data_IF_231642525887
#
_entry.id   IF_231642525887
#
_cell.length_a   1.000
_cell.length_b   1.000
_cell.length_c   1.000
_cell.angle_alpha   90.00
_cell.angle_beta   90.00
_cell.angle_gamma   90.00
#
_symmetry.space_group_name_H-M   'P 1'
#
loop_
_entity.id
_entity.type
_entity.pdbx_description
1 polymer ?
#
# COMPACT_ATOMS: atom_id res chain seq x y z
N UNK A 1 -11.92 -20.49 -24.10
CA UNK A 1 -10.64 -21.62 -23.12
C UNK A 1 -11.69 -21.47 -21.57
N UNK A 2 -12.60 -20.60 -21.38
CA UNK A 2 -13.02 -20.72 -20.28
C UNK A 2 -12.55 -21.79 -19.60
N UNK A 3 -12.59 -23.53 -19.69
CA UNK A 3 -12.37 -24.30 -19.09
C UNK A 3 -10.99 -24.79 -18.99
N UNK A 4 -10.14 -24.41 -19.34
CA UNK A 4 -8.64 -24.84 -19.69
C UNK A 4 -8.26 -25.02 -18.23
N UNK A 5 -7.53 -26.41 -18.30
CA UNK A 5 -6.77 -26.11 -16.83
C UNK A 5 -6.38 -27.67 -16.52
N UNK A 6 -5.19 -27.60 -17.72
CA UNK A 6 -4.42 -29.10 -17.94
C UNK A 6 -3.02 -28.27 -17.72
N UNK A 7 -2.31 -29.76 -16.58
CA UNK A 7 -0.96 -29.57 -16.28
C UNK A 7 0.08 -29.13 -17.63
N UNK A 8 0.58 -27.93 -17.19
CA UNK A 8 1.72 -27.00 -18.53
C UNK A 8 3.14 -27.19 -17.03
N UNK A 9 3.05 -27.76 -15.87
CA UNK A 9 4.15 -26.93 -15.14
C UNK A 9 5.50 -27.28 -15.96
N UNK A 10 5.60 -28.32 -16.38
CA UNK A 10 6.90 -28.99 -17.18
C UNK A 10 7.12 -28.14 -18.16
N UNK A 11 6.86 -27.65 -19.31
CA UNK A 11 6.74 -26.68 -20.16
C UNK A 11 7.89 -26.16 -20.18
N UNK A 12 8.87 -26.73 -21.63
CA UNK A 12 9.88 -25.43 -21.25
C UNK A 12 9.43 -24.33 -22.39
N UNK A 13 9.40 -23.02 -21.97
CA UNK A 13 9.19 -22.22 -22.25
C UNK A 13 10.46 -20.62 -22.51
N UNK A 14 11.90 -21.35 -22.45
CA UNK A 14 12.91 -20.59 -22.76
C UNK A 14 12.66 -19.65 -23.47
N UNK A 15 12.50 -20.00 -24.64
CA UNK A 15 12.75 -19.68 -26.38
C UNK A 15 11.12 -18.71 -26.79
N UNK A 16 10.76 -18.78 -25.95
CA UNK A 16 9.31 -17.83 -25.88
C UNK A 16 9.70 -16.33 -25.81
N UNK A 17 8.76 -15.64 -26.52
CA UNK A 17 9.19 -14.53 -26.64
C UNK A 17 8.15 -12.96 -26.04
N UNK A 18 6.91 -13.72 -26.51
CA UNK A 18 5.44 -13.54 -25.63
C UNK A 18 4.61 -14.38 -25.80
N UNK A 19 3.93 -14.17 -24.47
CA UNK A 19 2.91 -15.19 -23.35
C UNK A 19 1.66 -14.23 -23.59
N UNK A 20 1.61 -13.15 -24.75
CA UNK A 20 0.55 -12.62 -24.46
C UNK A 20 -0.62 -13.25 -24.93
N UNK A 21 -1.78 -13.19 -23.80
CA UNK A 21 -3.28 -13.79 -23.97
C UNK A 21 -3.18 -14.96 -23.47
N UNK A 22 -1.80 -15.79 -23.25
CA UNK A 22 -2.01 -16.69 -23.38
C UNK A 22 -3.33 -17.61 -22.16
N UNK A 23 -3.32 -17.40 -20.93
CA UNK A 23 -4.58 -17.59 -20.34
C UNK A 23 -6.10 -16.87 -20.35
N UNK A 24 -6.04 -15.78 -21.43
CA UNK A 24 -6.75 -14.69 -21.18
C UNK A 24 -8.46 -15.48 -21.89
N UNK A 25 -9.20 -14.83 -20.27
CA UNK A 25 -10.33 -15.60 -20.20
C UNK A 25 -10.66 -17.26 -19.61
N UNK A 26 -9.47 -17.74 -19.53
CA UNK A 26 -9.11 -19.25 -18.64
C UNK A 26 -9.90 -19.22 -17.39
N UNK A 27 -11.08 -18.86 -17.27
CA UNK A 27 -11.71 -18.71 -16.16
C UNK A 27 -11.01 -19.43 -14.88
N UNK A 28 -11.02 -21.16 -15.22
CA UNK A 28 -10.84 -22.30 -14.35
C UNK A 28 -9.46 -22.29 -14.25
N UNK A 29 -8.51 -21.71 -14.91
CA UNK A 29 -7.31 -21.96 -14.88
C UNK A 29 -5.95 -21.63 -13.74
N UNK A 30 -5.25 -22.91 -13.00
CA UNK A 30 -5.18 -22.28 -11.95
C UNK A 30 -3.83 -23.49 -11.59
N UNK A 31 -3.08 -23.59 -12.68
CA UNK A 31 -2.12 -24.70 -12.85
C UNK A 31 -0.97 -24.13 -12.55
N UNK A 32 -0.18 -24.87 -11.28
CA UNK A 32 1.44 -24.21 -11.06
C UNK A 32 2.31 -23.95 -12.15
N UNK A 33 2.79 -23.36 -12.43
CA UNK A 33 3.58 -22.79 -13.74
C UNK A 33 4.68 -21.80 -13.01
N UNK A 34 5.00 -21.80 -11.84
CA UNK A 34 6.10 -20.98 -11.03
C UNK A 34 7.59 -21.27 -11.31
N UNK A 35 7.79 -22.74 -11.92
CA UNK A 35 8.65 -23.47 -12.40
C UNK A 35 8.83 -23.04 -13.90
N UNK A 36 8.08 -22.23 -14.31
CA UNK A 36 8.43 -21.84 -15.93
C UNK A 36 9.95 -20.79 -16.30
N UNK A 37 10.70 -20.87 -16.84
CA UNK A 37 11.71 -20.02 -17.28
C UNK A 37 11.12 -18.89 -18.43
N UNK A 38 10.68 -17.82 -17.87
CA UNK A 38 9.98 -16.61 -18.35
C UNK A 38 10.93 -15.18 -18.69
N UNK A 39 12.51 -15.30 -18.19
CA UNK A 39 13.43 -14.74 -18.18
C UNK A 39 13.59 -14.33 -19.73
N UNK A 40 13.43 -14.96 -20.98
CA UNK A 40 13.39 -14.18 -22.48
C UNK A 40 11.95 -13.78 -22.54
N UNK A 41 11.07 -13.65 -22.06
CA UNK A 41 9.57 -13.27 -22.28
C UNK A 41 9.55 -11.44 -22.29
N UNK A 42 8.80 -11.29 -23.44
CA UNK A 42 9.48 -9.39 -23.75
C UNK A 42 7.99 -8.82 -23.50
N UNK A 43 6.39 -9.59 -23.86
CA UNK A 43 5.14 -9.19 -23.91
C UNK A 43 4.61 -10.25 -23.30
N UNK A 44 3.97 -9.61 -21.90
CA UNK A 44 3.15 -10.66 -20.95
C UNK A 44 1.70 -9.67 -21.17
N UNK A 45 1.60 -9.19 -22.03
CA UNK A 45 0.12 -8.48 -22.17
C UNK A 45 -1.15 -9.36 -21.88
N UNK A 46 -2.29 -8.90 -21.38
CA UNK A 46 -3.67 -9.78 -20.93
C UNK A 46 -3.32 -11.24 -20.19
N UNK A 47 -1.80 -11.78 -20.58
CA UNK A 47 -1.69 -12.96 -19.88
C UNK A 47 -2.84 -13.79 -19.12
N UNK A 48 -3.28 -13.31 -17.89
CA UNK A 48 -4.21 -13.99 -16.87
C UNK A 48 -5.52 -12.91 -17.18
N UNK A 49 -5.92 -12.14 -18.29
CA UNK A 49 -6.79 -11.20 -18.29
C UNK A 49 -8.21 -11.88 -18.45
N UNK A 50 -8.83 -11.85 -17.06
CA UNK A 50 -10.39 -12.61 -16.93
C UNK A 50 -9.77 -14.11 -16.39
N UNK A 51 -8.71 -14.47 -16.17
CA UNK A 51 -8.67 -15.78 -15.29
C UNK A 51 -8.44 -15.78 -13.81
N UNK A 52 -10.12 -15.67 -13.80
CA UNK A 52 -10.62 -15.67 -11.72
C UNK A 52 -10.35 -16.40 -11.06
N UNK A 53 -10.16 -17.47 -11.21
CA UNK A 53 -9.20 -18.63 -10.70
C UNK A 53 -7.60 -19.09 -10.37
N UNK A 54 -7.26 -17.99 -11.15
CA UNK A 54 -5.90 -18.06 -10.97
C UNK A 54 -5.03 -17.10 -9.88
N UNK A 55 -4.18 -18.07 -9.02
CA UNK A 55 -3.55 -17.60 -7.43
C UNK A 55 -2.50 -18.06 -7.50
N UNK A 56 -1.67 -19.08 -8.56
CA UNK A 56 -0.27 -19.70 -8.44
C UNK A 56 0.86 -19.04 -8.02
N UNK A 57 1.84 -19.28 -6.90
CA UNK A 57 2.80 -18.36 -6.58
C UNK A 57 3.75 -17.95 -8.38
N UNK A 58 3.79 -17.39 -8.23
CA UNK A 58 5.21 -16.38 -9.89
C UNK A 58 5.92 -15.78 -8.89
N UNK A 59 6.10 -15.84 -7.84
CA UNK A 59 6.95 -14.60 -7.40
C UNK A 59 8.41 -14.89 -7.48
N UNK A 60 9.00 -16.14 -7.90
CA UNK A 60 10.70 -16.36 -8.74
C UNK A 60 10.16 -16.21 -9.77
N UNK A 61 9.31 -15.87 -10.87
CA UNK A 61 9.48 -15.69 -11.86
C UNK A 61 10.65 -14.27 -12.41
N UNK A 62 11.59 -14.49 -13.39
CA UNK A 62 12.15 -13.13 -13.92
C UNK A 62 11.96 -12.80 -15.03
N UNK A 63 11.31 -11.23 -14.61
CA UNK A 63 10.51 -10.77 -15.46
C UNK A 63 11.27 -9.16 -16.12
N UNK A 64 12.68 -9.45 -15.58
CA UNK A 64 13.27 -7.88 -16.17
C UNK A 64 13.29 -7.72 -17.77
N UNK A 65 13.43 -8.67 -18.13
CA UNK A 65 13.28 -8.77 -20.21
C UNK A 65 11.70 -8.43 -20.40
N UNK A 66 10.68 -8.09 -19.70
CA UNK A 66 9.49 -7.42 -19.82
C UNK A 66 9.27 -5.80 -20.30
N UNK A 67 8.50 -5.37 -21.24
CA UNK A 67 8.71 -4.45 -21.86
C UNK A 67 7.01 -4.06 -21.49
N UNK A 68 6.15 -5.08 -21.67
CA UNK A 68 4.45 -4.37 -20.95
C UNK A 68 3.57 -5.41 -20.38
N UNK A 69 3.30 -4.84 -19.30
CA UNK A 69 2.00 -6.21 -18.81
C UNK A 69 0.70 -5.28 -18.12
N UNK A 70 0.74 -4.87 -19.83
CA UNK A 70 -0.73 -4.14 -19.75
C UNK A 70 -1.81 -5.03 -19.67
N UNK A 71 -2.95 -5.04 -18.70
CA UNK A 71 -3.89 -6.00 -18.31
C UNK A 71 -3.69 -7.22 -17.69
N UNK A 72 -2.02 -7.22 -17.84
CA UNK A 72 -1.66 -9.06 -16.96
C UNK A 72 -2.57 -9.40 -16.01
N UNK A 73 -3.27 -9.01 -15.03
CA UNK A 73 -4.34 -9.47 -14.21
C UNK A 73 -5.35 -9.01 -13.90
N UNK A 74 -5.95 -8.32 -15.09
CA UNK A 74 -7.42 -7.70 -14.99
C UNK A 74 -8.17 -8.75 -15.27
N UNK A 75 -9.44 -8.46 -13.89
CA UNK A 75 -9.81 -9.46 -13.36
C UNK A 75 -9.72 -10.86 -13.11
N UNK A 76 -8.42 -10.90 -12.67
CA UNK A 76 -7.70 -12.06 -11.77
C UNK A 76 -8.20 -12.46 -10.82
N UNK A 77 -9.51 -12.66 -10.52
CA UNK A 77 -10.28 -12.26 -8.85
C UNK A 77 -9.56 -12.93 -7.45
N UNK A 78 -8.52 -13.75 -8.07
CA UNK A 78 -8.50 -14.94 -7.01
C UNK A 78 -6.89 -14.38 -6.95
N UNK A 79 -6.05 -13.35 -7.68
CA UNK A 79 -4.98 -13.73 -7.83
C UNK A 79 -4.54 -12.38 -6.55
N UNK A 80 -3.67 -12.98 -5.44
CA UNK A 80 -3.13 -11.90 -4.61
C UNK A 80 -1.73 -12.76 -4.27
N UNK A 81 -0.48 -13.10 -4.89
CA UNK A 81 0.57 -13.75 -4.99
C UNK A 81 1.35 -12.25 -4.68
N UNK A 82 2.43 -12.82 -3.78
CA UNK A 82 3.86 -11.76 -3.38
C UNK A 82 4.83 -11.58 -4.81
N UNK A 83 4.49 -10.22 -5.52
CA UNK A 83 5.80 -10.18 -6.92
C UNK A 83 6.13 -8.77 -6.21
N UNK A 84 6.44 -8.08 -5.59
CA UNK A 84 7.07 -6.60 -4.92
C UNK A 84 8.40 -6.91 -5.18
N UNK A 85 9.10 -8.03 -5.36
CA UNK A 85 10.42 -8.73 -5.77
C UNK A 85 10.39 -8.29 -7.40
N UNK A 86 9.41 -8.54 -7.99
CA UNK A 86 9.95 -8.19 -9.46
C UNK A 86 10.45 -6.62 -10.13
N UNK A 87 11.64 -7.30 -10.89
CA UNK A 87 12.22 -6.22 -11.57
C UNK A 87 11.29 -6.00 -12.94
N UNK A 88 10.73 -4.83 -12.98
CA UNK A 88 9.75 -4.35 -13.92
C UNK A 88 10.32 -2.75 -14.65
N UNK A 89 11.82 -2.69 -14.28
CA UNK A 89 12.46 -1.07 -14.24
C UNK A 89 12.37 -1.32 -16.05
N UNK A 90 11.98 -2.33 -16.75
CA UNK A 90 12.04 -2.22 -18.22
C UNK A 90 10.59 -1.88 -18.64
N UNK A 91 9.71 -2.07 -18.04
CA UNK A 91 8.32 -2.35 -18.45
C UNK A 91 7.67 -0.27 -18.59
N UNK A 92 6.82 -0.24 -19.92
CA UNK A 92 6.45 1.13 -19.93
C UNK A 92 4.98 1.31 -19.94
N UNK A 93 4.37 0.01 -19.44
CA UNK A 93 2.91 -0.07 -19.62
C UNK A 93 2.39 -0.76 -18.18
N UNK A 94 1.57 -0.39 -17.77
CA UNK A 94 0.55 -1.51 -16.51
C UNK A 94 -0.54 -0.83 -16.41
N UNK A 95 -1.09 -0.34 -17.67
CA UNK A 95 -2.38 0.04 -17.51
C UNK A 95 -3.70 -1.15 -17.51
N UNK A 96 -4.72 -1.02 -16.47
CA UNK A 96 -5.56 -2.04 -16.11
C UNK A 96 -4.73 -3.69 -15.01
N UNK A 97 -3.51 -3.48 -14.89
CA UNK A 97 -3.35 -5.06 -14.54
C UNK A 97 -3.54 -5.22 -13.49
N UNK A 98 -4.07 -4.55 -12.66
CA UNK A 98 -4.91 -5.30 -11.64
C UNK A 98 -6.24 -4.67 -11.66
N UNK A 99 -7.01 -4.18 -12.24
CA UNK A 99 -7.63 -4.07 -12.54
C UNK A 99 -8.85 -4.66 -12.19
N UNK A 100 -10.05 -4.56 -11.37
CA UNK A 100 -11.10 -5.74 -10.88
C UNK A 100 -9.95 -6.75 -10.36
N UNK A 101 -8.67 -7.03 -9.77
CA UNK A 101 -8.11 -8.00 -9.39
C UNK A 101 -8.57 -7.90 -7.64
N UNK A 102 -9.79 -8.30 -7.42
CA UNK A 102 -10.71 -8.15 -5.92
C UNK A 102 -9.25 -8.45 -4.56
N UNK A 103 -8.99 -9.97 -4.96
CA UNK A 103 -8.23 -9.99 -3.74
C UNK A 103 -6.59 -9.73 -3.71
N UNK A 104 -6.30 -8.79 -4.70
CA UNK A 104 -4.96 -8.48 -4.96
C UNK A 104 -4.51 -7.29 -4.00
N UNK A 105 -3.98 -7.70 -2.73
CA UNK A 105 -3.05 -6.67 -1.90
C UNK A 105 -1.84 -7.05 -1.69
N UNK A 106 -1.18 -6.94 -2.78
CA UNK A 106 0.39 -7.30 -2.38
C UNK A 106 1.29 -5.50 -2.54
N UNK A 107 2.04 -5.39 -1.85
CA UNK A 107 3.27 -4.17 -1.64
C UNK A 107 3.84 -4.36 -3.06
N UNK A 108 3.92 -3.26 -3.73
CA UNK A 108 4.66 -3.13 -4.96
C UNK A 108 5.34 -2.11 -5.36
N UNK A 109 5.35 -1.10 -4.03
CA UNK A 109 6.03 0.23 -3.94
C UNK A 109 7.48 -0.06 -4.41
N UNK A 110 8.22 -1.35 -4.00
CA UNK A 110 9.39 -1.36 -4.52
C UNK A 110 9.81 -1.51 -5.93
N UNK A 111 8.97 -1.50 -6.71
CA UNK A 111 8.81 -1.55 -8.12
C UNK A 111 9.28 -0.69 -9.08
N UNK A 112 9.96 -0.88 -9.75
CA UNK A 112 10.66 1.02 -10.17
C UNK A 112 9.72 1.04 -11.24
N UNK A 113 9.14 2.39 -11.32
CA UNK A 113 7.91 2.59 -12.10
C UNK A 113 8.58 4.04 -12.99
N UNK A 114 9.81 4.53 -12.90
CA UNK A 114 10.27 5.40 -13.53
C UNK A 114 10.50 5.47 -15.04
N UNK A 115 10.25 4.35 -15.74
CA UNK A 115 9.97 3.98 -17.03
C UNK A 115 8.23 3.83 -17.78
N UNK A 116 7.90 3.50 -16.83
CA UNK A 116 5.90 3.65 -17.15
C UNK A 116 5.25 4.79 -17.07
N UNK A 117 4.58 4.61 -18.51
CA UNK A 117 4.01 5.23 -19.57
C UNK A 117 2.72 5.67 -19.60
N UNK A 118 1.97 4.61 -18.71
CA UNK A 118 0.60 4.61 -18.92
C UNK A 118 0.22 3.69 -17.91
N UNK A 119 -0.31 3.95 -16.72
CA UNK A 119 -1.39 3.52 -15.30
C UNK A 119 -2.69 3.28 -15.50
N UNK A 120 -3.11 3.73 -16.70
CA UNK A 120 -4.63 4.13 -16.54
C UNK A 120 -5.42 2.77 -16.02
N UNK A 121 -6.56 3.25 -14.25
CA UNK A 121 -7.09 2.05 -14.17
C UNK A 121 -6.30 0.71 -13.23
N UNK A 122 -4.86 0.94 -13.24
CA UNK A 122 -4.05 -0.27 -12.78
C UNK A 122 -4.67 -0.77 -11.52
N UNK A 123 -4.92 -0.28 -10.80
CA UNK A 123 -6.17 -0.44 -9.45
C UNK A 123 -7.64 -0.70 -9.62
N UNK A 124 -8.16 -0.02 -10.48
CA UNK A 124 -9.17 0.16 -9.96
C UNK A 124 -10.18 -0.91 -9.38
N UNK A 125 -10.76 -0.58 -8.64
CA UNK A 125 -11.55 -2.19 -8.05
C UNK A 125 -10.63 -3.23 -7.32
N UNK A 126 -9.09 -2.96 -7.26
CA UNK A 126 -8.29 -3.92 -6.71
C UNK A 126 -8.56 -4.07 -5.72
N UNK A 127 -8.33 -5.74 -4.05
CA UNK A 127 -7.93 -5.19 -3.36
C UNK A 127 -7.26 -4.87 -2.24
N UNK A 128 -6.57 -3.46 -2.72
CA UNK A 128 -5.69 -3.23 -2.03
C UNK A 128 -6.38 -1.86 -0.45
N UNK A 129 -5.49 -2.75 0.77
CA UNK A 129 -5.82 -2.37 1.77
C UNK A 129 -5.15 -0.37 1.99
N UNK A 130 -5.87 0.03 2.92
CA UNK A 130 -5.61 1.97 2.86
C UNK A 130 -3.86 1.54 3.09
N UNK A 131 -3.35 0.41 4.34
CA UNK A 131 -1.82 0.41 4.58
C UNK A 131 -1.17 0.07 3.18
N UNK A 132 -1.57 -0.92 2.87
CA UNK A 132 -1.24 -1.66 1.56
C UNK A 132 -0.65 -0.41 0.31
N UNK A 133 -1.95 0.42 0.23
CA UNK A 133 -1.77 1.62 -1.05
C UNK A 133 -0.49 2.67 -0.37
N UNK A 134 -0.84 2.88 1.23
CA UNK A 134 0.11 3.68 1.61
C UNK A 134 1.73 3.40 1.07
N UNK A 135 1.97 2.29 1.54
CA UNK A 135 3.53 1.61 1.27
C UNK A 135 3.69 2.09 -0.05
N UNK A 136 2.65 1.54 -1.33
CA UNK A 136 3.29 1.36 -2.61
C UNK A 136 3.05 3.33 -2.69
N UNK A 137 2.38 4.01 -2.58
CA UNK A 137 2.57 5.76 -2.74
C UNK A 137 4.21 5.75 -2.06
N UNK A 138 4.44 5.52 -0.75
CA UNK A 138 5.93 5.86 0.02
C UNK A 138 6.59 5.17 -1.25
N UNK A 139 6.91 4.15 -1.69
CA UNK A 139 8.10 3.69 -2.50
C UNK A 139 8.07 4.48 -3.79
N UNK A 140 7.01 4.55 -4.73
CA UNK A 140 6.93 5.43 -5.84
C UNK A 140 8.01 6.65 -5.85
N UNK A 141 7.16 7.32 -5.00
CA UNK A 141 7.72 8.81 -4.18
C UNK A 141 9.32 9.47 -4.73
N UNK A 142 9.83 8.08 -3.96
CA UNK A 142 11.65 7.91 -4.13
C UNK A 142 11.87 8.32 -5.46
N UNK A 143 11.25 8.27 -6.41
CA UNK A 143 11.98 7.60 -7.72
C UNK A 143 11.32 9.23 -8.66
N UNK A 144 12.48 9.09 -9.50
CA UNK A 144 11.93 10.23 -10.50
C UNK A 144 10.98 9.44 -11.84
N UNK A 145 9.83 10.15 -11.51
CA UNK A 145 8.51 9.78 -12.59
C UNK A 145 8.92 10.56 -13.43
N UNK A 146 8.28 9.54 -15.12
CA UNK A 146 7.01 10.60 -16.07
C UNK A 146 5.99 11.11 -15.54
N UNK A 147 6.04 12.20 -16.39
CA UNK A 147 5.29 13.58 -16.16
C UNK A 147 3.91 13.20 -16.51
N UNK A 148 2.92 13.62 -15.95
CA UNK A 148 1.63 13.38 -16.95
C UNK A 148 0.60 12.21 -16.38
N UNK A 149 1.18 11.29 -15.59
CA UNK A 149 0.82 9.95 -15.66
C UNK A 149 -0.49 10.29 -14.71
N UNK A 150 -1.31 9.72 -15.40
CA UNK A 150 -2.81 8.80 -14.57
C UNK A 150 -3.04 7.40 -14.04
N UNK A 151 -2.72 7.62 -12.93
CA UNK A 151 -3.02 6.67 -11.95
C UNK A 151 -4.77 6.12 -11.51
N UNK A 152 -5.46 5.09 -11.88
CA UNK A 152 -6.04 4.88 -11.27
C UNK A 152 -6.22 4.21 -10.16
N UNK A 153 -6.71 4.06 -8.93
CA UNK A 153 -6.68 3.34 -8.12
C UNK A 153 -8.14 3.90 -7.20
N UNK A 154 -9.37 3.99 -8.34
CA UNK A 154 -10.91 4.22 -7.67
C UNK A 154 -11.46 3.19 -6.35
N UNK A 155 -11.76 3.89 -5.61
CA UNK A 155 -12.15 3.09 -4.43
C UNK A 155 -11.24 2.52 -3.39
N UNK A 156 -9.84 2.95 -3.53
CA UNK A 156 -8.43 2.80 -2.26
C UNK A 156 -8.75 4.22 -1.91
N UNK A 157 -8.09 4.25 -0.50
CA UNK A 157 -8.09 4.78 0.18
C UNK A 157 -6.49 4.98 0.52
N UNK A 158 -6.09 6.11 0.92
CA UNK A 158 -4.62 6.29 1.55
C UNK A 158 -5.19 6.85 2.74
N UNK A 159 -3.68 6.96 3.50
CA UNK A 159 -3.73 7.39 5.13
C UNK A 159 -2.36 8.19 5.28
N UNK A 160 -1.05 7.46 5.58
CA UNK A 160 0.03 7.69 5.99
C UNK A 160 0.83 7.81 4.60
N UNK A 161 0.59 8.44 3.29
CA UNK A 161 1.17 8.27 2.75
C UNK A 161 0.67 10.12 1.79
N UNK A 162 0.01 10.99 2.48
CA UNK A 162 -0.53 12.18 1.76
C UNK A 162 0.78 12.78 1.45
N UNK A 163 1.53 13.41 1.87
CA UNK A 163 2.87 14.25 1.61
C UNK A 163 3.36 13.04 0.53
N UNK A 164 3.72 11.98 0.40
CA UNK A 164 4.10 11.46 -0.94
C UNK A 164 3.40 11.61 -2.17
N UNK A 165 2.14 11.10 -2.08
CA UNK A 165 0.97 11.30 -2.96
C UNK A 165 1.10 12.46 -3.71
N UNK A 166 0.80 14.14 -2.68
CA UNK A 166 1.30 15.30 -3.03
C UNK A 166 2.01 15.26 -3.67
N UNK A 167 3.60 14.77 -3.41
CA UNK A 167 4.76 15.42 -4.01
C UNK A 167 4.39 14.52 -5.40
N UNK A 168 4.01 13.03 -5.46
CA UNK A 168 4.28 12.74 -6.72
C UNK A 168 2.82 13.34 -7.67
N UNK A 169 2.17 14.38 -7.16
CA UNK A 169 1.49 15.00 -8.34
C UNK A 169 2.02 16.29 -8.55
N UNK A 170 2.33 17.14 -7.49
CA UNK A 170 2.80 18.24 -7.96
C UNK A 170 4.01 18.54 -8.49
N UNK A 171 5.08 17.27 -8.45
CA UNK A 171 6.61 16.97 -9.05
C UNK A 171 6.42 16.69 -10.57
N UNK A 172 5.32 15.72 -10.57
CA UNK A 172 5.67 15.07 -11.96
C UNK A 172 4.07 15.54 -12.37
N UNK A 173 3.39 16.37 -12.00
CA UNK A 173 1.87 16.54 -12.79
C UNK A 173 0.90 15.36 -12.94
N UNK A 174 1.26 14.24 -12.03
CA UNK A 174 0.39 13.15 -12.04
C UNK A 174 -1.01 13.59 -11.63
N UNK A 175 -1.90 12.88 -12.35
CA UNK A 175 -3.11 12.95 -11.74
C UNK A 175 -3.69 11.54 -10.94
N UNK A 176 -4.24 11.46 -9.61
CA UNK A 176 -4.56 9.82 -9.14
C UNK A 176 -6.23 9.89 -8.55
N UNK A 177 -6.42 8.91 -9.13
CA UNK A 177 -7.67 8.95 -9.12
C UNK A 177 -7.93 7.85 -8.18
N UNK A 178 -8.00 7.83 -6.82
CA UNK A 178 -8.50 7.54 -5.63
C UNK A 178 -9.58 7.83 -4.68
N UNK A 179 -10.13 7.36 -3.91
CA UNK A 179 -10.76 7.41 -2.85
C UNK A 179 -10.68 8.74 -1.77
N UNK A 180 -9.64 9.12 -1.97
CA UNK A 180 -8.58 10.48 -0.92
C UNK A 180 -8.35 9.91 0.63
N UNK A 181 -7.68 11.11 1.20
CA UNK A 181 -7.35 10.69 2.42
C UNK A 181 -8.75 9.86 3.01
N UNK A 182 -8.41 9.20 4.24
CA UNK A 182 -9.74 8.17 4.89
C UNK A 182 -8.72 7.30 6.05
N UNK A 183 -8.39 7.77 6.92
CA UNK A 183 -7.18 7.13 8.16
C UNK A 183 -7.99 6.41 8.98
N UNK A 184 -9.59 6.05 8.99
CA UNK A 184 -11.00 5.70 9.76
C UNK A 184 -10.97 4.07 9.54
N UNK A 185 -10.10 3.46 8.26
CA UNK A 185 -10.14 1.34 8.58
C UNK A 185 -8.83 1.82 9.10
N UNK A 186 -7.65 2.52 9.76
CA UNK A 186 -6.94 2.16 10.51
C UNK A 186 -6.53 2.59 11.96
N UNK A 187 -8.29 2.91 12.25
CA UNK A 187 -8.05 3.10 13.58
C UNK A 187 -8.52 1.80 14.55
N UNK A 188 -7.58 1.07 14.63
CA UNK A 188 -7.73 0.51 15.83
C UNK A 188 -8.21 1.32 17.09
N UNK A 189 -9.34 0.49 17.77
CA UNK A 189 -9.61 1.16 18.89
C UNK A 189 -8.82 1.53 19.95
N UNK A 190 -8.27 2.79 20.38
CA UNK A 190 -6.97 2.87 21.52
C UNK A 190 -7.48 1.95 22.48
N UNK A 191 -7.04 0.57 22.77
CA UNK A 191 -6.81 0.10 24.24
C UNK A 191 -5.71 0.74 24.94
N UNK A 192 -6.11 0.78 26.31
CA UNK A 192 -5.41 1.20 27.26
C UNK A 192 -4.01 0.89 27.41
N UNK A 193 -3.89 -0.86 26.83
CA UNK A 193 -2.81 -1.09 27.30
C UNK A 193 -1.93 -1.18 26.22
N UNK A 194 -2.49 -0.31 25.27
CA UNK A 194 -1.09 -0.37 23.94
C UNK A 194 -1.07 1.20 23.57
N UNK A 195 -0.78 1.75 24.54
CA UNK A 195 -0.40 3.65 24.98
C UNK A 195 0.41 3.62 25.47
N UNK A 196 1.37 3.20 25.78
CA UNK A 196 2.98 3.85 26.12
C UNK A 196 3.33 5.47 26.19
N UNK A 197 3.30 5.74 27.65
CA UNK A 197 4.04 7.31 27.96
C UNK A 197 5.55 7.17 28.19
N UNK A 198 6.25 7.60 27.78
CA UNK A 198 7.68 7.59 27.77
C UNK A 198 8.46 9.22 27.45
N UNK A 199 9.28 9.36 28.44
CA UNK A 199 9.84 8.89 29.41
C UNK A 199 8.29 9.19 30.52
N UNK A 200 8.11 8.57 31.06
CA UNK A 200 7.17 8.78 32.65
C UNK A 200 7.68 8.10 34.14
N UNK A 201 8.22 9.29 34.73
CA UNK A 201 8.39 10.46 34.72
C UNK A 201 9.22 11.26 33.44
N UNK A 202 8.80 12.58 33.44
CA UNK A 202 9.27 13.49 32.50
C UNK A 202 9.50 14.50 33.03
N UNK A 203 11.03 15.44 32.58
CA UNK A 203 10.99 16.67 32.91
C UNK A 203 10.17 18.03 31.81
N UNK A 204 10.33 17.15 30.00
CA UNK A 204 10.40 17.88 29.18
C UNK A 204 9.68 17.28 28.12
N UNK A 205 9.96 16.49 27.85
CA UNK A 205 8.95 15.63 26.29
C UNK A 205 8.62 14.35 26.93
N UNK A 206 7.20 13.99 26.48
CA UNK A 206 6.42 12.72 27.21
C UNK A 206 6.11 12.67 25.51
N UNK A 207 6.65 11.20 24.93
CA UNK A 207 6.57 10.60 23.79
C UNK A 207 5.12 9.82 23.95
N UNK A 208 4.29 9.35 22.95
CA UNK A 208 3.25 8.66 22.73
C UNK A 208 3.42 7.70 21.89
N UNK A 209 3.24 6.35 22.16
CA UNK A 209 3.61 5.72 21.52
C UNK A 209 5.05 5.53 20.32
N UNK A 210 6.16 5.15 20.70
CA UNK A 210 7.04 6.02 19.45
C UNK A 210 6.84 5.90 17.73
N UNK A 211 6.41 6.50 17.04
CA UNK A 211 6.48 7.02 15.84
C UNK A 211 5.26 6.30 15.19
N UNK A 212 4.22 5.52 15.63
CA UNK A 212 3.32 5.19 15.88
C UNK A 212 1.84 5.96 16.12
N UNK A 213 1.65 6.38 14.83
CA UNK A 213 0.35 7.69 14.99
C UNK A 213 0.41 9.12 15.44
N UNK A 214 -0.25 9.98 14.84
CA UNK A 214 -0.73 11.71 15.46
C UNK A 214 -1.95 11.08 15.94
N UNK A 215 -2.20 11.86 17.37
CA UNK A 215 -3.18 12.11 18.10
C UNK A 215 -3.54 12.85 18.68
N UNK A 216 -5.12 13.15 19.03
CA UNK A 216 -5.52 14.44 19.37
C UNK A 216 -4.87 14.25 20.71
N UNK A 217 -4.68 15.16 21.53
CA UNK A 217 -4.09 14.63 23.06
C UNK A 217 -4.27 15.84 23.72
N UNK A 218 -4.92 15.93 25.20
CA UNK A 218 -4.83 16.90 26.15
C UNK A 218 -4.55 16.69 27.38
N UNK A 219 -4.29 18.17 27.77
CA UNK A 219 -3.97 17.86 29.10
C UNK A 219 -4.15 18.35 30.43
N UNK A 220 -4.87 17.97 31.54
CA UNK A 220 -5.13 18.02 32.66
C UNK A 220 -4.53 18.01 34.05
N UNK A 221 -5.15 19.32 35.09
CA UNK A 221 -4.83 19.02 36.22
C UNK A 221 -5.32 18.27 37.36
N UNK A 222 -5.00 17.73 38.47
CA UNK A 222 -5.68 16.89 39.35
C UNK A 222 -7.35 17.46 39.77
N UNK A 223 -7.76 18.59 39.27
CA UNK A 223 -8.84 19.70 39.48
C UNK A 223 -9.69 19.24 38.46
N UNK A 224 -9.31 18.52 37.41
CA UNK A 224 -10.00 18.29 35.82
C UNK A 224 -9.65 19.46 34.57
N UNK A 225 -9.07 20.84 35.12
CA UNK A 225 -9.00 21.57 34.29
C UNK A 225 -8.44 21.57 33.28
N UNK A 226 -8.86 21.85 32.05
CA UNK A 226 -7.50 21.36 30.80
C UNK A 226 -6.73 22.98 30.74
N UNK A 227 -5.61 22.39 30.57
CA UNK A 227 -4.17 22.94 30.55
C UNK A 227 -3.59 23.10 29.22
N UNK A 228 -3.62 22.12 28.31
CA UNK A 228 -3.05 21.84 26.99
C UNK A 228 -4.08 20.86 26.34
N UNK A 229 -3.96 21.47 24.54
CA UNK A 229 -4.52 20.51 23.72
C UNK A 229 -3.69 20.74 22.52
N UNK A 230 -3.33 19.70 21.84
CA UNK A 230 -2.44 19.52 21.29
C UNK A 230 -2.78 18.38 19.73
N UNK A 231 -3.44 18.99 18.68
CA UNK A 231 -3.81 17.71 17.51
C UNK A 231 -2.61 17.28 16.94
N UNK A 232 -3.21 16.02 16.53
CA UNK A 232 -1.75 15.12 15.70
C UNK A 232 -0.33 15.00 16.29
N UNK A 233 -0.74 14.60 17.19
CA UNK A 233 0.99 14.56 17.49
C UNK A 233 0.75 13.48 18.63
N UNK A 234 2.24 12.97 18.47
CA UNK A 234 3.03 11.72 19.32
C UNK A 234 4.00 12.04 20.36
N UNK A 235 3.84 13.35 20.89
CA UNK A 235 4.79 13.87 21.83
C UNK A 235 4.24 15.32 22.28
N UNK A 236 4.71 15.46 23.26
CA UNK A 236 4.06 16.69 23.92
C UNK A 236 5.38 17.20 24.98
N UNK A 237 5.33 18.38 24.46
CA UNK A 237 6.22 19.21 25.62
C UNK A 237 5.57 19.72 27.12
N UNK A 238 5.96 19.43 27.79
CA UNK A 238 5.23 19.86 29.25
C UNK A 238 6.00 20.79 30.40
N UNK A 239 7.23 22.02 29.53
CA UNK A 239 7.79 22.67 30.04
C UNK A 239 7.08 23.58 30.84
N UNK A 240 6.32 24.20 30.24
CA UNK A 240 5.28 24.84 30.77
C UNK A 240 4.80 24.46 31.99
N UNK A 241 4.79 23.06 32.30
CA UNK A 241 3.84 22.26 33.82
C UNK A 241 4.65 22.71 34.77
N UNK A 242 4.25 22.84 35.82
CA UNK A 242 4.77 22.77 36.89
C UNK A 242 5.45 20.91 37.70
N UNK A 243 5.82 21.39 38.09
CA UNK A 243 6.31 19.77 38.98
C UNK A 243 4.77 19.31 39.49
N UNK A 244 4.53 17.89 39.33
CA UNK A 244 3.72 17.70 39.87
C UNK A 244 2.62 16.16 38.64
N UNK A 245 1.62 15.53 39.07
CA UNK A 245 0.67 14.32 38.45
C UNK A 245 0.00 15.58 37.92
N UNK A 246 -0.22 14.71 36.17
CA UNK A 246 -1.29 15.23 35.56
C UNK A 246 -1.91 14.09 34.66
N UNK A 247 -3.53 14.16 34.16
CA UNK A 247 -4.12 13.47 33.71
C UNK A 247 -3.79 13.97 31.93
N UNK A 248 -3.68 12.83 31.00
CA UNK A 248 -3.38 13.18 30.12
C UNK A 248 -4.33 12.13 28.77
N UNK A 249 -5.69 12.92 28.25
CA UNK A 249 -5.68 12.27 27.57
C UNK A 249 -6.15 12.13 25.83
N UNK A 250 -5.84 11.11 25.07
CA UNK A 250 -5.31 10.53 24.10
C UNK A 250 -6.71 10.01 23.37
N UNK A 251 -6.73 10.28 21.77
CA UNK A 251 -7.66 10.36 21.23
C UNK A 251 -7.60 10.36 19.49
N UNK A 252 -8.22 9.58 19.61
CA UNK A 252 -8.08 8.86 17.61
C UNK A 252 -10.12 9.34 17.35
N UNK A 253 -10.22 8.86 16.14
CA UNK A 253 -11.84 9.86 15.76
C UNK A 253 -12.84 8.41 16.50
N UNK A 254 -12.29 7.53 16.99
CA UNK A 254 -13.49 6.20 17.33
C UNK A 254 -13.59 6.43 18.87
N UNK A 255 -12.00 6.84 19.65
CA UNK A 255 -12.05 6.77 21.09
C UNK A 255 -11.23 7.49 21.66
N UNK A 256 -11.30 7.64 23.22
CA UNK A 256 -10.30 8.46 23.73
C UNK A 256 -9.56 7.67 25.06
N UNK A 257 -8.33 7.56 25.22
CA UNK A 257 -7.55 6.67 26.49
C UNK A 257 -7.24 8.13 27.34
N UNK A 258 -7.46 7.54 28.72
CA UNK A 258 -6.86 8.28 29.61
C UNK A 258 -6.17 7.91 30.48
N UNK A 259 -4.82 8.18 30.46
CA UNK A 259 -3.62 7.84 31.46
C UNK A 259 -3.09 9.34 32.06
N UNK A 260 -2.38 8.55 32.97
CA UNK A 260 -1.66 9.64 33.96
C UNK A 260 0.04 9.44 33.60
N UNK A 261 0.56 11.18 33.96
CA UNK A 261 2.19 11.17 34.17
C UNK A 261 2.03 11.89 34.55
N UNK A 262 3.73 12.06 35.49
CA UNK A 262 4.37 12.57 36.57
C UNK A 262 5.45 13.59 35.82
N UNK A 263 5.17 14.65 36.33
CA UNK A 263 6.52 16.28 36.20
C UNK A 263 7.49 16.34 36.89
N UNK A 264 8.65 16.12 37.16
CA UNK A 264 9.36 16.89 38.28
C UNK A 264 9.74 17.97 37.80
#
# INVERSE_FOLDING_TARGET
ATSFNQDIGSWNVNSVTTTAEMFRSAVNFNQDIGSWDVSNIIYMNQMFDGATSFNQNISNWNVSSSITMRDMFQGASSFNQIIGDWDISKVNRTDNMFREAISFNQDVGSWDVSNVSNMNNMFNGAGLSTKTYDEILKGWATQELISNINLGAEGINYCNSENERQSIIDKFNWIIFDAGLNCTSNIENLKSENINLSPNPTNNIIYINKGQYFLDVSIYNQLGQKLMFIEKTNHVDVNQLLSGTYIIKIKNDLNEVTKKFIKY
#
